data_IF_648386896003
#
_entry.id   IF_648386896003
#
_cell.length_a   1.000
_cell.length_b   1.000
_cell.length_c   1.000
_cell.angle_alpha   90.00
_cell.angle_beta   90.00
_cell.angle_gamma   90.00
#
_symmetry.space_group_name_H-M   'P 1'
#
loop_
_entity.id
_entity.type
_entity.pdbx_description
1 polymer ?
#
# COMPACT_ATOMS: atom_id res chain seq x y z
N UNK A 1 38.39 -9.66 85.12
CA UNK A 1 37.81 -8.27 85.98
C UNK A 1 38.60 -7.12 85.19
N UNK A 2 37.54 -5.98 85.66
CA UNK A 2 37.31 -4.93 84.72
C UNK A 2 39.20 -3.98 84.48
N UNK A 3 38.81 -3.11 83.65
CA UNK A 3 39.12 -1.86 83.29
C UNK A 3 39.40 -1.49 81.44
N UNK A 4 39.76 -0.46 80.76
CA UNK A 4 38.87 1.02 81.16
C UNK A 4 38.58 1.49 79.75
N UNK A 5 38.17 2.24 78.88
CA UNK A 5 38.66 2.96 78.18
C UNK A 5 39.50 4.45 77.98
N UNK A 6 40.35 4.73 77.48
CA UNK A 6 39.73 6.03 76.32
C UNK A 6 40.05 6.25 74.96
N UNK A 7 39.18 6.17 74.14
CA UNK A 7 38.39 7.54 73.85
C UNK A 7 39.33 8.96 72.40
N UNK A 8 39.27 8.63 71.10
CA UNK A 8 39.49 9.95 70.38
C UNK A 8 38.60 9.55 69.77
N UNK A 9 37.82 11.41 69.57
CA UNK A 9 37.29 11.76 68.62
C UNK A 9 38.15 11.80 67.31
N UNK A 10 37.68 11.96 65.62
CA UNK A 10 37.70 13.13 65.17
C UNK A 10 36.82 12.44 63.61
N UNK A 11 36.31 13.92 63.57
CA UNK A 11 35.99 13.77 62.47
C UNK A 11 34.94 13.41 61.28
N UNK A 12 33.58 13.92 61.57
CA UNK A 12 32.64 13.59 60.72
C UNK A 12 33.31 14.48 59.27
N UNK A 13 33.73 14.07 58.49
CA UNK A 13 33.90 14.23 57.05
C UNK A 13 32.76 14.06 56.14
N UNK A 14 31.98 15.20 55.97
CA UNK A 14 30.74 15.35 54.84
C UNK A 14 31.24 14.74 53.71
N UNK A 15 31.34 13.63 53.13
CA UNK A 15 31.47 13.37 51.42
C UNK A 15 30.91 14.17 50.90
N UNK A 16 30.79 14.91 50.32
CA UNK A 16 29.92 15.72 49.22
C UNK A 16 30.45 15.83 47.83
N UNK A 17 30.15 14.38 47.83
CA UNK A 17 30.50 13.99 46.46
C UNK A 17 29.90 15.19 45.14
N UNK A 18 30.67 15.58 44.75
CA UNK A 18 30.34 16.68 43.60
C UNK A 18 30.45 15.76 42.49
N UNK A 19 29.13 15.58 42.27
CA UNK A 19 28.74 15.09 40.46
C UNK A 19 29.05 16.12 39.68
N UNK A 20 29.76 16.07 38.78
CA UNK A 20 30.12 17.37 37.91
C UNK A 20 28.52 17.30 36.82
N UNK A 21 27.77 18.38 37.42
CA UNK A 21 26.15 18.81 37.08
C UNK A 21 26.22 18.88 36.03
N UNK A 22 27.25 19.53 34.98
CA UNK A 22 26.51 19.79 33.63
C UNK A 22 27.18 19.38 32.27
N UNK A 23 28.35 18.84 32.79
CA UNK A 23 28.54 17.68 31.38
C UNK A 23 28.00 16.45 31.33
N UNK A 24 27.83 15.95 32.15
CA UNK A 24 26.97 14.13 32.41
C UNK A 24 25.28 15.10 32.14
N UNK A 25 25.03 15.91 32.49
CA UNK A 25 23.79 16.03 31.78
C UNK A 25 23.67 16.66 30.01
N UNK A 26 24.37 17.39 29.59
CA UNK A 26 24.63 17.47 28.24
C UNK A 26 24.96 16.91 27.70
N UNK A 27 25.78 15.42 27.77
CA UNK A 27 26.06 14.08 27.18
C UNK A 27 24.87 13.38 27.43
N UNK A 28 24.14 13.13 28.49
CA UNK A 28 22.66 12.31 28.14
C UNK A 28 21.72 12.97 27.78
N UNK A 29 21.54 14.27 27.65
CA UNK A 29 20.77 14.98 26.01
C UNK A 29 21.10 14.93 25.09
N UNK A 30 22.27 14.77 24.66
CA UNK A 30 22.89 14.40 23.63
C UNK A 30 22.38 13.02 23.13
N UNK A 31 22.36 11.92 23.86
CA UNK A 31 22.22 10.82 23.78
C UNK A 31 20.94 10.76 23.38
N UNK A 32 20.03 10.89 24.54
CA UNK A 32 18.12 10.90 24.14
C UNK A 32 18.02 11.49 23.29
N UNK A 33 18.61 13.00 22.29
CA UNK A 33 18.32 13.13 21.06
C UNK A 33 19.06 12.81 20.24
N UNK A 34 20.18 11.67 19.86
CA UNK A 34 20.34 10.56 19.15
C UNK A 34 19.94 9.80 19.30
N UNK A 35 19.15 9.10 20.49
CA UNK A 35 17.98 8.06 20.64
C UNK A 35 16.74 8.61 19.88
N UNK A 36 16.20 9.57 19.87
CA UNK A 36 14.84 10.23 19.76
C UNK A 36 15.28 9.99 18.07
N UNK A 37 16.13 10.74 17.40
CA UNK A 37 16.48 10.62 16.11
C UNK A 37 16.26 9.53 15.30
N UNK A 38 17.33 8.12 16.08
CA UNK A 38 17.57 7.33 15.11
C UNK A 38 15.91 6.53 15.58
N UNK A 39 15.34 6.67 16.88
CA UNK A 39 14.23 5.46 16.69
C UNK A 39 13.01 6.71 15.94
N UNK A 40 13.31 8.17 15.62
CA UNK A 40 12.06 8.59 14.87
C UNK A 40 12.42 8.41 13.07
N UNK A 41 13.51 8.43 12.92
CA UNK A 41 14.35 8.11 11.81
C UNK A 41 13.66 6.68 10.99
N UNK A 42 13.70 5.90 12.12
CA UNK A 42 13.53 4.67 11.73
C UNK A 42 12.26 3.56 11.90
N UNK A 43 11.30 4.81 12.61
CA UNK A 43 9.84 3.75 13.06
C UNK A 43 9.43 5.16 12.34
N UNK A 44 9.61 6.15 11.56
CA UNK A 44 8.31 6.66 11.11
C UNK A 44 8.05 6.29 9.94
N UNK A 45 8.85 6.18 8.39
CA UNK A 45 9.01 5.32 7.06
C UNK A 45 7.81 3.99 7.42
N UNK A 46 8.45 2.98 8.83
CA UNK A 46 7.90 2.17 8.86
C UNK A 46 6.38 1.89 9.30
N UNK A 47 5.91 2.76 10.14
CA UNK A 47 4.60 3.00 10.41
C UNK A 47 3.78 3.75 9.36
N UNK A 48 4.41 4.73 8.96
CA UNK A 48 3.49 5.49 7.34
C UNK A 48 3.67 4.73 6.64
N UNK A 49 4.17 3.47 6.58
CA UNK A 49 4.33 2.24 5.65
C UNK A 49 3.74 1.29 5.81
N UNK A 50 3.87 0.34 6.49
CA UNK A 50 3.23 -1.01 7.04
C UNK A 50 2.48 -0.70 8.44
N UNK A 51 2.44 0.14 8.78
CA UNK A 51 1.32 -0.08 9.73
C UNK A 51 0.03 0.94 9.67
N UNK A 52 -0.09 2.01 9.13
CA UNK A 52 -0.89 2.96 8.62
C UNK A 52 -2.41 2.52 7.48
N UNK A 53 -3.35 2.46 7.64
CA UNK A 53 -4.26 2.03 7.17
C UNK A 53 -4.41 2.51 5.94
N UNK A 54 -4.95 2.55 4.83
CA UNK A 54 -5.43 3.39 3.98
C UNK A 54 -6.08 4.71 4.57
N UNK A 55 -6.57 5.37 3.42
CA UNK A 55 -7.36 6.86 3.37
C UNK A 55 -8.68 6.49 3.03
N UNK A 56 -9.84 6.71 3.81
CA UNK A 56 -10.63 6.10 3.94
C UNK A 56 -11.22 4.94 3.73
N UNK A 57 -10.60 4.39 4.60
CA UNK A 57 -11.30 2.52 4.77
C UNK A 57 -12.70 2.18 4.64
N UNK A 58 -12.82 0.86 4.15
CA UNK A 58 -14.48 0.76 4.46
C UNK A 58 -14.96 0.37 6.02
N UNK A 59 -14.09 0.31 7.36
CA UNK A 59 -14.60 0.73 8.40
C UNK A 59 -14.59 2.14 8.69
N UNK A 60 -14.53 2.90 8.01
CA UNK A 60 -15.00 4.68 7.99
C UNK A 60 -16.01 4.90 7.02
N UNK A 61 -15.73 4.94 6.05
CA UNK A 61 -16.76 4.82 4.94
C UNK A 61 -18.00 4.62 4.68
N UNK A 62 -18.21 3.06 5.69
CA UNK A 62 -19.28 2.52 5.41
C UNK A 62 -20.06 2.48 6.62
N UNK A 63 -19.56 2.79 7.91
CA UNK A 63 -20.20 2.61 9.35
C UNK A 63 -21.24 2.94 9.29
N UNK A 64 -21.77 4.58 8.64
CA UNK A 64 -22.89 5.07 8.56
C UNK A 64 -23.83 4.70 8.04
N UNK A 65 -23.84 3.84 7.09
CA UNK A 65 -24.88 3.52 5.71
C UNK A 65 -24.77 4.59 4.82
N UNK A 66 -24.79 3.80 3.58
CA UNK A 66 -24.26 4.94 2.21
C UNK A 66 -25.63 6.46 2.87
N UNK A 67 -24.43 7.38 2.56
CA UNK A 67 -25.04 8.36 2.33
C UNK A 67 -25.87 8.98 1.11
N UNK A 68 -27.13 9.22 1.76
CA UNK A 68 -28.06 9.53 0.61
C UNK A 68 -27.60 10.34 -0.43
N UNK A 69 -27.62 10.03 -1.92
CA UNK A 69 -27.21 10.59 -3.03
C UNK A 69 -25.98 11.18 -3.28
N UNK A 70 -24.74 10.03 -2.76
CA UNK A 70 -23.22 10.02 -3.45
C UNK A 70 -23.16 8.56 -3.58
N UNK A 71 -22.83 8.37 -4.87
CA UNK A 71 -22.26 7.02 -5.67
C UNK A 71 -21.35 6.29 -5.20
N UNK A 72 -21.50 5.07 -4.44
CA UNK A 72 -20.08 4.79 -3.92
C UNK A 72 -19.25 3.84 -4.60
N UNK A 73 -17.96 3.86 -4.80
CA UNK A 73 -16.85 3.34 -5.72
C UNK A 73 -15.86 2.77 -4.25
N UNK A 74 -16.12 1.34 -4.50
CA UNK A 74 -14.98 0.43 -4.12
C UNK A 74 -13.56 0.14 -4.78
N UNK A 75 -12.56 0.64 -4.11
CA UNK A 75 -11.43 0.13 -4.97
C UNK A 75 -10.64 -0.87 -3.61
N UNK A 76 -10.99 -2.11 -4.29
CA UNK A 76 -10.65 -3.46 -3.38
C UNK A 76 -9.23 -4.21 -4.18
N UNK A 77 -8.37 -4.51 -3.05
CA UNK A 77 -7.18 -4.76 -3.88
C UNK A 77 -5.69 -4.95 -2.29
N UNK A 78 -4.75 -5.12 -2.78
CA UNK A 78 -3.64 -5.24 -1.53
C UNK A 78 -3.04 -4.05 -1.39
N UNK A 79 -1.37 -3.89 -1.54
CA UNK A 79 -0.80 -2.49 -0.96
C UNK A 79 -0.59 -1.33 -2.16
N UNK A 80 -0.92 -2.14 -3.35
CA UNK A 80 -0.67 -1.02 -4.64
C UNK A 80 -2.40 0.01 -4.51
N UNK A 81 -3.25 -0.66 -4.20
CA UNK A 81 -4.67 -0.09 -3.94
C UNK A 81 -4.59 0.76 -2.49
N UNK A 82 -4.14 0.16 -1.15
CA UNK A 82 -3.78 0.60 0.05
C UNK A 82 -2.94 2.25 -0.41
N UNK A 83 -2.28 2.04 -1.20
CA UNK A 83 -1.31 3.02 -1.36
C UNK A 83 -0.19 4.12 -0.33
N UNK A 84 0.14 2.93 0.65
CA UNK A 84 0.96 3.60 1.66
C UNK A 84 2.42 3.69 1.21
N UNK A 85 2.41 2.19 0.64
CA UNK A 85 4.29 2.57 -0.46
C UNK A 85 3.49 2.61 -1.86
N UNK A 86 4.12 4.02 -2.70
CA UNK A 86 3.86 4.17 -3.66
C UNK A 86 2.65 4.97 -4.07
N UNK A 87 2.22 5.48 -5.35
CA UNK A 87 1.16 6.67 -5.55
C UNK A 87 0.01 6.31 -4.41
N UNK A 88 -0.67 6.88 -4.32
CA UNK A 88 -2.31 6.42 -3.77
C UNK A 88 -3.10 7.07 -5.10
N UNK A 89 -3.06 6.49 -5.69
CA UNK A 89 -4.05 6.31 -6.83
C UNK A 89 -5.48 6.40 -6.63
N UNK A 90 -5.88 5.61 -5.34
CA UNK A 90 -7.73 6.03 -5.31
C UNK A 90 -7.66 7.13 -4.04
N UNK A 91 -6.76 8.11 -3.94
CA UNK A 91 -7.43 9.25 -3.30
C UNK A 91 -6.75 9.96 -4.22
N UNK A 92 -6.02 9.85 -5.71
CA UNK A 92 -5.93 10.71 -6.72
C UNK A 92 -7.28 10.72 -7.70
N UNK A 93 -7.90 9.35 -7.29
CA UNK A 93 -9.91 9.15 -8.43
C UNK A 93 -10.26 10.18 -7.39
N UNK A 94 -10.78 10.39 -5.95
CA UNK A 94 -11.23 11.08 -5.34
C UNK A 94 -10.60 12.26 -5.08
N UNK A 95 -9.84 12.76 -5.93
CA UNK A 95 -9.11 14.37 -5.91
C UNK A 95 -9.98 14.99 -7.41
N UNK A 96 -10.29 14.07 -8.43
CA UNK A 96 -10.30 14.42 -9.19
C UNK A 96 -12.09 15.23 -9.26
N UNK A 97 -12.29 16.24 -9.70
CA UNK A 97 -13.65 17.24 -9.83
C UNK A 97 -14.68 16.62 -9.81
N UNK A 98 -15.08 15.71 -11.16
CA UNK A 98 -16.13 14.19 -11.85
C UNK A 98 -16.35 13.50 -10.22
N UNK A 99 -15.16 13.13 -9.18
CA UNK A 99 -15.41 12.08 -8.33
C UNK A 99 -15.61 12.59 -6.83
N UNK A 100 -15.63 14.28 -6.85
CA UNK A 100 -15.45 15.06 -5.87
C UNK A 100 -17.18 14.82 -4.99
N UNK A 101 -18.20 14.39 -6.04
CA UNK A 101 -19.98 13.75 -5.32
C UNK A 101 -19.61 12.65 -4.99
N UNK A 102 -18.71 11.87 -5.05
CA UNK A 102 -18.85 10.30 -4.90
C UNK A 102 -18.03 9.75 -3.68
N UNK A 103 -18.33 8.92 -3.11
CA UNK A 103 -17.74 8.12 -1.86
C UNK A 103 -16.66 7.16 -2.66
N UNK A 104 -15.76 7.53 -2.73
CA UNK A 104 -14.06 6.90 -3.08
C UNK A 104 -13.35 6.05 -2.11
N UNK A 105 -14.31 4.98 -1.63
CA UNK A 105 -13.84 3.45 -0.68
C UNK A 105 -12.61 3.18 -0.86
N UNK A 106 -10.99 3.30 0.11
CA UNK A 106 -10.36 2.53 -0.15
C UNK A 106 -10.42 0.99 0.12
N UNK A 107 -10.72 -0.04 0.28
CA UNK A 107 -10.61 -1.36 0.70
C UNK A 107 -8.79 -2.01 -0.18
N UNK A 108 -7.80 -1.52 0.16
CA UNK A 108 -6.75 -1.93 0.33
C UNK A 108 -6.29 -2.19 1.04
N UNK A 109 -5.31 -3.51 1.41
CA UNK A 109 -4.88 -3.93 2.58
C UNK A 109 -3.81 -4.34 2.06
N UNK A 110 -2.41 -4.08 2.90
CA UNK A 110 -0.77 -4.47 3.08
C UNK A 110 -0.55 -5.81 2.51
N UNK A 111 -0.02 -6.55 1.62
CA UNK A 111 0.17 -7.76 1.81
C UNK A 111 -1.01 -9.16 1.36
N UNK A 112 -2.04 -8.43 1.11
CA UNK A 112 -3.24 -9.86 1.11
C UNK A 112 -3.34 -10.25 -0.68
N UNK A 113 -3.57 -11.35 -0.26
CA UNK A 113 -3.70 -12.69 -1.38
C UNK A 113 -5.71 -11.99 -2.12
N UNK A 114 -5.27 -13.26 -2.92
CA UNK A 114 -6.76 -13.14 -3.20
C UNK A 114 -7.90 -14.04 -2.45
N UNK A 115 -7.09 -14.56 -2.07
CA UNK A 115 -7.64 -15.70 -0.54
C UNK A 115 -7.99 -14.56 0.63
N UNK A 116 -7.29 -13.33 1.05
CA UNK A 116 -7.81 -12.72 1.95
C UNK A 116 -8.63 -11.80 1.41
N UNK A 117 -8.75 -11.30 0.35
CA UNK A 117 -9.80 -10.08 -0.25
C UNK A 117 -11.14 -11.30 -0.22
N UNK A 118 -11.54 -12.41 -0.72
CA UNK A 118 -12.36 -13.09 -0.77
C UNK A 118 -12.66 -13.23 0.58
N UNK A 119 -11.66 -13.70 2.08
CA UNK A 119 -12.36 -13.83 3.10
C UNK A 119 -13.06 -12.33 3.61
N UNK A 120 -12.92 -11.30 3.29
CA UNK A 120 -13.22 -9.63 3.56
C UNK A 120 -14.35 -9.27 2.52
N UNK A 121 -14.61 -9.71 1.70
CA UNK A 121 -15.84 -9.48 0.42
C UNK A 121 -16.82 -8.79 1.18
N UNK A 122 -17.39 -9.61 2.29
CA UNK A 122 -18.46 -8.95 2.98
C UNK A 122 -18.39 -7.54 3.75
N UNK A 123 -16.94 -7.82 4.25
CA UNK A 123 -17.25 -6.36 5.35
C UNK A 123 -16.42 -5.20 4.62
N UNK A 124 -15.57 -5.42 3.41
CA UNK A 124 -14.93 -4.45 2.59
C UNK A 124 -15.46 -3.89 1.30
N UNK A 125 -16.49 -4.30 1.00
CA UNK A 125 -17.04 -4.58 -0.31
C UNK A 125 -18.43 -4.25 -0.22
N UNK A 126 -19.22 -5.30 0.05
CA UNK A 126 -20.65 -5.76 0.36
C UNK A 126 -21.22 -5.03 1.24
N UNK A 127 -20.46 -4.35 2.48
CA UNK A 127 -21.38 -3.51 3.54
C UNK A 127 -21.50 -1.94 2.78
N UNK A 128 -20.89 -1.32 2.16
CA UNK A 128 -20.61 -0.30 1.56
C UNK A 128 -21.47 -0.20 0.43
N UNK A 129 -22.57 -0.76 -0.06
CA UNK A 129 -23.88 -0.98 -0.81
C UNK A 129 -22.96 -0.36 -2.58
N UNK A 130 -21.92 -0.66 -2.78
CA UNK A 130 -21.55 0.20 -3.62
C UNK A 130 -22.51 0.22 -5.18
N UNK A 131 -21.73 1.42 -6.18
CA UNK A 131 -22.44 0.94 -6.90
C UNK A 131 -21.33 0.37 -8.22
N UNK A 132 -20.29 1.05 -7.83
CA UNK A 132 -18.89 0.38 -8.78
C UNK A 132 -17.72 -0.28 -7.80
N UNK A 133 -17.27 -1.31 -8.33
CA UNK A 133 -16.06 -1.85 -7.24
C UNK A 133 -14.89 -2.34 -8.62
N UNK A 134 -13.88 -1.99 -8.00
CA UNK A 134 -12.85 -2.53 -9.28
C UNK A 134 -11.89 -2.91 -8.28
N UNK A 135 -11.30 -4.35 -8.68
CA UNK A 135 -10.58 -4.99 -8.05
C UNK A 135 -9.29 -5.19 -8.79
N UNK A 136 -7.87 -5.12 -7.63
CA UNK A 136 -6.90 -4.67 -7.86
C UNK A 136 -5.80 -5.80 -7.51
N UNK A 137 -5.63 -7.56 -7.15
CA UNK A 137 -5.67 -8.27 -6.26
C UNK A 137 -4.42 -9.24 -7.52
N UNK A 138 -3.69 -9.93 -6.86
CA UNK A 138 -3.07 -10.99 -7.13
C UNK A 138 -1.55 -10.79 -6.89
N UNK A 139 -1.22 -9.49 -6.88
CA UNK A 139 0.85 -9.44 -7.32
C UNK A 139 1.32 -10.56 -6.09
N UNK A 140 0.29 -10.49 -4.26
CA UNK A 140 1.40 -11.17 -3.46
C UNK A 140 0.51 -12.56 -4.00
N UNK A 141 0.14 -13.07 -4.83
CA UNK A 141 -0.94 -14.36 -5.14
C UNK A 141 0.39 -14.69 -6.25
N UNK A 142 1.07 -14.38 -7.27
CA UNK A 142 2.20 -14.41 -7.93
C UNK A 142 3.21 -14.40 -7.02
N UNK A 143 3.90 -13.85 -6.69
CA UNK A 143 4.56 -14.05 -5.19
C UNK A 143 5.02 -14.82 -4.09
N UNK A 144 3.59 -15.30 -3.94
CA UNK A 144 3.71 -16.64 -3.25
C UNK A 144 3.12 -17.74 -3.80
N UNK A 145 3.41 -18.06 -5.03
CA UNK A 145 2.90 -19.20 -5.71
C UNK A 145 2.31 -20.02 -5.83
N UNK A 146 0.78 -18.99 -5.85
CA UNK A 146 -0.58 -19.68 -5.85
C UNK A 146 -0.85 -20.17 -6.75
N UNK A 147 -1.34 -21.78 -6.93
CA UNK A 147 -1.72 -22.19 -8.36
C UNK A 147 -2.50 -20.88 -8.73
N UNK A 148 -2.78 -20.82 -10.14
CA UNK A 148 -3.44 -20.25 -10.81
C UNK A 148 -5.14 -20.49 -10.99
N UNK A 149 -5.24 -22.07 -10.39
CA UNK A 149 -6.49 -22.48 -10.42
C UNK A 149 -7.54 -22.08 -8.86
N UNK A 150 -6.54 -21.96 -8.48
CA UNK A 150 -6.39 -21.02 -7.09
C UNK A 150 -7.13 -20.08 -6.90
N UNK A 151 -6.18 -19.62 -7.32
CA UNK A 151 -6.56 -17.33 -7.97
C UNK A 151 -8.21 -17.36 -8.62
N UNK A 152 -7.82 -18.35 -9.67
CA UNK A 152 -9.64 -18.19 -10.29
C UNK A 152 -10.20 -18.62 -9.83
N UNK A 153 -10.65 -19.36 -8.94
CA UNK A 153 -11.43 -20.05 -7.60
C UNK A 153 -11.94 -18.70 -6.67
N UNK A 154 -10.79 -17.85 -6.16
CA UNK A 154 -10.86 -16.93 -5.13
C UNK A 154 -11.40 -16.02 -6.25
N UNK A 155 -10.78 -15.34 -6.99
CA UNK A 155 -11.42 -14.11 -8.49
C UNK A 155 -13.15 -14.47 -8.52
N UNK A 156 -13.60 -15.71 -9.09
CA UNK A 156 -14.87 -16.28 -8.78
C UNK A 156 -15.18 -15.96 -7.71
N UNK A 157 -15.29 -16.11 -6.89
CA UNK A 157 -15.52 -16.35 -5.43
C UNK A 157 -15.99 -14.98 -5.33
N UNK A 158 -15.10 -13.61 -5.59
CA UNK A 158 -14.93 -12.64 -4.72
C UNK A 158 -16.11 -12.31 -5.70
N UNK A 159 -16.45 -12.23 -7.46
CA UNK A 159 -17.42 -11.57 -8.18
C UNK A 159 -18.25 -12.13 -7.55
N UNK A 160 -18.70 -13.45 -7.57
CA UNK A 160 -20.06 -13.66 -7.36
C UNK A 160 -20.69 -13.39 -5.88
N UNK A 161 -19.74 -13.40 -5.17
CA UNK A 161 -20.28 -11.95 -3.55
C UNK A 161 -21.25 -11.24 -4.00
N UNK A 162 -19.74 -10.55 -4.72
CA UNK A 162 -20.37 -9.02 -5.10
C UNK A 162 -21.61 -8.96 -5.66
N UNK A 163 -21.47 -9.63 -6.62
CA UNK A 163 -23.04 -9.59 -7.37
C UNK A 163 -24.28 -10.10 -7.13
N UNK A 164 -23.84 -11.46 -6.05
CA UNK A 164 -25.34 -11.63 -5.70
C UNK A 164 -25.85 -10.66 -4.43
N UNK A 165 -25.12 -9.90 -3.68
CA UNK A 165 -25.46 -8.85 -2.96
C UNK A 165 -25.44 -7.70 -3.05
N UNK A 166 -25.02 -6.87 -4.11
CA UNK A 166 -25.05 -5.55 -5.19
C UNK A 166 -25.81 -5.82 -6.22
N UNK A 167 -25.76 -4.26 -7.23
CA UNK A 167 -25.85 -3.42 -8.22
C UNK A 167 -25.03 -3.27 -8.95
N UNK A 168 -23.48 -3.20 -7.85
CA UNK A 168 -22.55 -2.54 -8.69
C UNK A 168 -22.10 -3.16 -10.03
N UNK A 169 -21.56 -2.62 -10.67
CA UNK A 169 -20.32 -2.50 -11.96
C UNK A 169 -19.41 -3.11 -11.31
N UNK A 170 -18.75 -4.36 -11.93
CA UNK A 170 -17.63 -4.72 -11.04
C UNK A 170 -16.52 -4.31 -12.35
N UNK A 171 -15.30 -4.53 -11.85
CA UNK A 171 -13.91 -4.11 -12.93
C UNK A 171 -12.57 -4.89 -12.52
N UNK A 172 -12.51 -5.96 -13.43
CA UNK A 172 -11.41 -6.90 -13.09
C UNK A 172 -9.68 -6.09 -13.61
N UNK A 173 -9.08 -5.70 -12.51
CA UNK A 173 -7.88 -5.04 -13.44
C UNK A 173 -6.92 -6.36 -13.56
N UNK A 174 -6.15 -5.67 -14.92
CA UNK A 174 -4.94 -6.98 -14.97
C UNK A 174 -3.69 -6.41 -13.78
N UNK A 175 -2.83 -7.19 -13.75
CA UNK A 175 -2.11 -6.99 -12.62
C UNK A 175 -0.75 -6.27 -12.93
N UNK A 176 -0.12 -5.20 -12.74
CA UNK A 176 0.84 -4.73 -13.42
C UNK A 176 2.28 -5.26 -13.65
N UNK A 177 3.20 -4.90 -14.49
CA UNK A 177 4.62 -6.01 -14.36
C UNK A 177 4.74 -5.91 -12.84
N UNK A 178 5.47 -7.19 -12.46
CA UNK A 178 6.29 -6.99 -10.98
C UNK A 178 7.38 -6.93 -11.43
N UNK A 179 8.00 -5.66 -11.16
CA UNK A 179 9.59 -5.44 -11.75
C UNK A 179 9.37 -5.32 -13.60
N UNK A 180 10.24 -4.24 -14.27
CA UNK A 180 10.15 -3.37 -15.20
C UNK A 180 11.07 -4.49 -16.41
N UNK A 181 11.53 -5.48 -15.94
CA UNK A 181 11.83 -6.57 -16.77
C UNK A 181 10.72 -7.29 -17.08
N UNK A 182 10.18 -7.05 -18.04
CA UNK A 182 8.91 -8.10 -18.79
C UNK A 182 9.70 -9.46 -19.11
N UNK A 183 10.70 -9.55 -19.65
CA UNK A 183 11.44 -11.40 -19.75
C UNK A 183 11.89 -11.82 -18.59
N UNK A 184 11.74 -11.45 -17.46
CA UNK A 184 11.72 -12.12 -16.14
C UNK A 184 11.08 -13.46 -15.93
N UNK A 185 11.52 -14.42 -14.68
CA UNK A 185 10.45 -15.40 -14.86
C UNK A 185 9.42 -14.82 -14.12
N UNK A 186 9.47 -14.18 -13.02
CA UNK A 186 8.17 -13.81 -12.03
C UNK A 186 7.42 -12.97 -13.46
N UNK A 187 7.46 -11.91 -14.69
CA UNK A 187 6.71 -11.49 -15.32
C UNK A 187 5.79 -12.86 -16.27
N UNK A 188 6.45 -13.72 -16.55
CA UNK A 188 6.32 -14.80 -17.14
C UNK A 188 5.36 -15.73 -16.43
N UNK A 189 5.16 -15.74 -15.45
CA UNK A 189 4.49 -16.34 -14.62
C UNK A 189 3.03 -15.54 -14.21
N UNK A 190 3.26 -14.58 -13.77
CA UNK A 190 2.30 -12.98 -13.83
C UNK A 190 1.21 -12.62 -14.93
N UNK A 191 1.94 -13.73 -16.34
CA UNK A 191 0.66 -13.65 -17.74
C UNK A 191 0.02 -14.89 -17.21
N UNK A 192 -0.04 -15.81 -16.61
CA UNK A 192 -1.16 -16.79 -16.24
C UNK A 192 -2.03 -15.92 -15.59
N UNK A 193 -1.56 -15.45 -14.54
CA UNK A 193 -2.78 -14.62 -13.62
C UNK A 193 -3.44 -13.58 -14.01
N UNK A 194 -3.00 -12.88 -15.17
CA UNK A 194 -3.36 -11.85 -16.19
C UNK A 194 -4.67 -12.42 -17.23
N UNK A 195 -4.29 -14.03 -17.64
CA UNK A 195 -5.10 -14.59 -18.15
C UNK A 195 -6.60 -14.65 -17.52
N UNK A 196 -6.10 -15.48 -16.32
CA UNK A 196 -7.41 -15.64 -15.36
C UNK A 196 -8.16 -14.60 -15.13
N UNK A 197 -7.54 -13.38 -14.62
CA UNK A 197 -7.85 -12.20 -14.69
C UNK A 197 -9.03 -11.80 -15.97
N UNK A 198 -8.85 -11.95 -16.79
CA UNK A 198 -9.61 -11.27 -18.40
C UNK A 198 -10.28 -12.46 -18.39
N UNK A 199 -10.29 -13.99 -18.31
CA UNK A 199 -11.24 -14.85 -18.51
C UNK A 199 -12.60 -15.50 -17.42
N UNK A 200 -12.04 -14.50 -16.05
CA UNK A 200 -13.32 -14.29 -15.14
C UNK A 200 -13.71 -13.10 -15.28
N UNK A 201 -13.04 -12.07 -15.96
CA UNK A 201 -13.83 -10.74 -15.87
C UNK A 201 -15.32 -11.15 -17.03
N UNK A 202 -14.74 -11.69 -17.93
CA UNK A 202 -15.31 -12.08 -19.53
C UNK A 202 -16.70 -13.41 -19.11
N UNK A 203 -16.11 -14.04 -18.22
CA UNK A 203 -16.63 -15.36 -17.63
C UNK A 203 -17.89 -14.77 -16.73
N UNK A 204 -17.99 -13.86 -16.26
CA UNK A 204 -18.56 -13.64 -15.03
C UNK A 204 -19.46 -12.21 -15.77
N UNK A 205 -19.36 -11.28 -16.43
CA UNK A 205 -19.57 -10.56 -16.93
C UNK A 205 -19.50 -9.01 -16.60
N UNK A 206 -18.34 -8.98 -15.47
CA UNK A 206 -17.37 -8.17 -15.38
C UNK A 206 -16.53 -7.30 -16.27
N UNK A 207 -16.46 -6.23 -16.34
CA UNK A 207 -15.43 -5.65 -16.95
C UNK A 207 -13.61 -5.65 -17.13
N UNK A 208 -13.08 -5.97 -17.61
CA UNK A 208 -11.67 -5.82 -17.78
C UNK A 208 -11.01 -4.56 -17.91
N UNK A 209 -9.94 -4.48 -17.16
CA UNK A 209 -9.45 -2.95 -16.88
C UNK A 209 -7.94 -3.45 -17.68
N UNK A 210 -6.99 -2.78 -18.87
CA UNK A 210 -5.96 -3.86 -19.30
C UNK A 210 -4.87 -2.57 -18.37
N UNK A 211 -4.06 -3.12 -17.41
CA UNK A 211 -3.58 -2.14 -16.78
C UNK A 211 -2.19 -2.79 -17.20
N UNK A 212 -1.65 -4.10 -16.96
CA UNK A 212 -0.61 -4.82 -17.57
C UNK A 212 -0.21 -4.26 -19.03
N UNK A 213 -0.88 -4.02 -20.07
CA UNK A 213 -1.01 -3.74 -21.46
C UNK A 213 -0.57 -2.42 -21.58
N UNK A 214 -1.19 -1.51 -20.80
CA UNK A 214 -0.64 -0.21 -21.06
C UNK A 214 0.89 0.14 -20.42
N UNK A 215 0.92 -0.77 -18.87
CA UNK A 215 2.36 -0.32 -18.70
C UNK A 215 3.47 -1.24 -19.35
N UNK A 216 2.82 -2.30 -19.84
CA UNK A 216 4.40 -3.39 -20.74
C UNK A 216 4.03 -2.08 -22.25
N UNK A 217 3.18 -1.36 -22.70
CA UNK A 217 3.48 -0.88 -23.97
C UNK A 217 4.52 0.00 -23.72
N UNK A 218 4.41 0.99 -22.74
CA UNK A 218 5.52 1.84 -22.37
C UNK A 218 7.04 1.44 -21.90
N UNK A 219 6.63 0.06 -21.40
CA UNK A 219 7.84 -0.74 -20.81
C UNK A 219 8.76 -1.27 -22.14
N UNK A 220 7.97 -1.55 -22.98
CA UNK A 220 8.57 -2.15 -24.36
C UNK A 220 9.38 -1.07 -25.25
N UNK A 221 9.31 0.37 -25.03
CA UNK A 221 9.39 1.80 -26.00
C UNK A 221 10.52 2.42 -25.17
N UNK A 222 10.91 1.84 -23.63
CA UNK A 222 11.64 2.54 -23.27
C UNK A 222 13.26 2.04 -23.98
N UNK A 223 14.15 2.99 -23.99
CA UNK A 223 15.63 2.89 -24.63
C UNK A 223 16.30 2.31 -23.01
N UNK A 224 17.48 1.15 -23.62
CA UNK A 224 18.54 0.18 -22.47
C UNK A 224 17.77 -0.78 -21.85
N UNK A 225 18.72 -1.50 -21.34
CA UNK A 225 18.36 -2.83 -20.56
C UNK A 225 17.50 -2.39 -19.44
N UNK A 226 16.42 -3.69 -19.17
CA UNK A 226 15.65 -3.77 -17.91
C UNK A 226 16.66 -3.50 -16.80
N UNK A 227 15.91 -3.35 -15.54
CA UNK A 227 16.39 -3.52 -13.94
C UNK A 227 15.80 -4.73 -14.06
N UNK A 228 16.80 -5.92 -13.45
CA UNK A 228 16.77 -7.13 -12.80
C UNK A 228 15.56 -7.00 -11.87
N UNK A 229 14.80 -8.12 -11.54
CA UNK A 229 13.79 -7.41 -10.32
C UNK A 229 14.64 -8.04 -9.14
N UNK A 230 14.43 -6.98 -8.46
CA UNK A 230 14.91 -7.14 -6.76
C UNK A 230 14.28 -6.82 -5.57
N UNK A 231 12.96 -6.72 -5.59
CA UNK A 231 12.24 -6.56 -4.72
C UNK A 231 13.16 -7.06 -3.30
N UNK A 232 13.02 -5.70 -1.93
CA UNK A 232 13.07 -6.20 -1.06
C UNK A 232 12.50 -5.46 0.50
N UNK A 233 12.16 -5.86 1.33
CA UNK A 233 11.72 -5.21 2.31
C UNK A 233 12.92 -3.83 2.68
N UNK A 234 14.16 -4.03 3.04
CA UNK A 234 14.99 -3.00 2.89
C UNK A 234 14.74 -2.18 1.78
N UNK A 235 14.72 -2.46 0.48
CA UNK A 235 14.94 -1.32 -0.89
C UNK A 235 13.09 -1.19 -0.52
N UNK A 236 11.85 -1.34 -0.13
CA UNK A 236 10.58 -0.97 0.58
C UNK A 236 10.62 0.15 1.65
N UNK A 237 11.48 0.00 2.47
CA UNK A 237 11.63 0.71 3.42
C UNK A 237 12.61 2.08 3.27
N UNK A 238 14.01 1.50 2.16
CA UNK A 238 14.64 2.96 1.62
C UNK A 238 13.79 3.49 0.94
N UNK A 239 13.25 3.03 -0.10
CA UNK A 239 11.86 4.28 -0.99
C UNK A 239 11.04 4.85 -0.33
N UNK A 240 10.49 4.29 0.91
CA UNK A 240 9.62 4.95 2.07
C UNK A 240 10.14 6.08 2.92
N UNK A 241 11.81 6.01 3.50
CA UNK A 241 12.38 6.71 4.03
C UNK A 241 12.47 7.87 2.85
N UNK A 242 13.03 8.00 1.88
CA UNK A 242 13.19 9.12 1.06
C UNK A 242 11.71 9.88 0.45
N UNK A 243 10.58 8.93 0.85
CA UNK A 243 9.35 9.85 0.38
C UNK A 243 9.51 10.42 1.20
N UNK A 244 8.72 10.07 2.39
CA UNK A 244 8.43 10.46 4.19
C UNK A 244 9.49 11.41 4.57
N UNK A 245 10.66 10.97 4.62
CA UNK A 245 11.75 12.04 5.44
C UNK A 245 12.28 12.83 4.49
N UNK A 246 12.46 12.94 3.52
CA UNK A 246 13.42 13.57 1.91
C UNK A 246 12.67 14.18 1.10
N UNK A 247 11.13 13.64 0.94
CA UNK A 247 10.11 14.88 0.42
C UNK A 247 10.09 14.35 -1.03
N UNK A 248 11.08 13.42 -1.18
CA UNK A 248 10.87 12.52 -3.06
C UNK A 248 9.56 12.19 -3.16
N UNK A 249 9.16 12.64 -4.63
CA UNK A 249 7.87 12.01 -5.34
C UNK A 249 8.22 10.37 -5.66
N UNK A 250 7.58 9.53 -5.79
CA UNK A 250 7.61 8.18 -6.15
C UNK A 250 8.25 8.46 -7.70
N UNK A 251 7.86 8.80 -8.53
CA UNK A 251 9.20 8.71 -9.43
C UNK A 251 10.51 9.29 -9.32
N UNK A 252 10.99 10.49 -8.44
CA UNK A 252 12.64 10.70 -8.12
C UNK A 252 12.74 9.27 -7.43
N UNK A 253 11.78 8.70 -6.63
CA UNK A 253 12.40 7.12 -5.74
C UNK A 253 12.43 5.96 -7.10
N UNK A 254 11.50 5.84 -7.84
CA UNK A 254 11.79 5.27 -9.03
C UNK A 254 13.13 5.51 -9.86
N UNK A 255 13.05 6.50 -10.26
CA UNK A 255 14.34 6.46 -11.04
C UNK A 255 15.83 6.57 -10.22
N UNK A 256 15.88 6.50 -9.20
CA UNK A 256 16.99 6.09 -8.11
C UNK A 256 17.46 4.76 -8.12
N UNK A 257 16.48 3.92 -8.83
CA UNK A 257 16.63 2.80 -8.86
C UNK A 257 16.56 1.87 -10.25
N UNK A 258 16.82 2.99 -11.04
CA UNK A 258 16.67 3.01 -12.58
C UNK A 258 15.60 1.93 -13.08
N UNK A 259 14.06 2.16 -12.50
CA UNK A 259 12.80 2.03 -12.75
C UNK A 259 12.05 3.64 -13.05
N UNK A 260 11.12 3.39 -13.92
CA UNK A 260 9.71 4.74 -14.57
C UNK A 260 8.37 4.87 -14.11
N UNK A 261 8.06 2.73 -13.90
CA UNK A 261 6.59 2.64 -13.18
C UNK A 261 6.58 2.10 -12.29
N UNK A 262 7.36 1.38 -11.27
CA UNK A 262 7.65 1.29 -9.77
C UNK A 262 8.71 1.97 -9.08
N UNK A 263 7.92 1.90 -7.72
CA UNK A 263 9.49 2.34 -6.62
C UNK A 263 9.74 1.47 -6.48
N UNK A 264 10.08 0.19 -6.38
CA UNK A 264 10.71 -0.72 -5.41
C UNK A 264 10.66 -2.37 -6.33
N UNK A 265 9.98 -2.05 -7.56
CA UNK A 265 9.85 -3.32 -8.37
C UNK A 265 8.55 -4.05 -8.18
N UNK A 266 7.79 -3.11 -6.73
CA UNK A 266 5.75 -3.92 -6.75
C UNK A 266 5.20 -2.80 -6.39
N UNK A 267 5.79 -1.77 -5.91
CA UNK A 267 4.43 -0.86 -5.54
C UNK A 267 4.94 -0.03 -6.90
N UNK A 268 3.44 1.77 -7.00
CA UNK A 268 3.84 2.12 -8.21
C UNK A 268 4.29 2.99 -7.50
N UNK A 269 4.66 3.88 -8.81
CA UNK A 269 5.27 5.22 -9.06
C UNK A 269 4.41 6.29 -9.01
N UNK A 270 4.46 8.01 -9.37
CA UNK A 270 3.44 8.78 -9.47
C UNK A 270 2.55 8.75 -10.75
N UNK A 271 3.74 8.33 -11.90
CA UNK A 271 3.57 7.73 -13.30
C UNK A 271 2.67 6.41 -13.24
N UNK A 272 3.37 5.43 -12.63
CA UNK A 272 2.30 3.87 -12.45
C UNK A 272 0.94 4.49 -12.01
N UNK A 273 0.77 5.02 -10.97
CA UNK A 273 -0.67 5.10 -10.32
C UNK A 273 -1.12 6.26 -11.01
N UNK A 274 -1.05 7.42 -11.58
CA UNK A 274 -1.66 7.75 -12.50
C UNK A 274 -2.37 7.05 -14.00
N UNK A 275 -1.45 6.07 -14.35
CA UNK A 275 -2.08 5.38 -15.51
C UNK A 275 -3.69 4.09 -14.83
N UNK A 276 -3.72 3.81 -13.48
CA UNK A 276 -3.85 3.22 -12.42
C UNK A 276 -5.59 3.95 -12.70
N UNK A 277 -5.69 5.01 -11.89
CA UNK A 277 -6.39 6.04 -11.71
C UNK A 277 -7.27 6.84 -13.08
N UNK A 278 -6.22 6.72 -14.23
CA UNK A 278 -6.91 7.12 -15.26
C UNK A 278 -7.85 5.94 -15.93
N UNK A 279 -7.14 4.91 -15.86
CA UNK A 279 -8.14 3.02 -16.85
C UNK A 279 -9.40 3.29 -15.85
N UNK A 280 -9.55 3.95 -13.90
CA UNK A 280 -10.50 3.57 -13.33
C UNK A 280 -11.23 4.76 -13.42
N UNK A 281 -10.92 5.63 -13.65
CA UNK A 281 -12.00 6.82 -14.26
C UNK A 281 -12.47 6.99 -15.50
N UNK A 282 -11.55 6.77 -16.74
CA UNK A 282 -12.03 6.30 -17.97
C UNK A 282 -13.50 5.45 -18.00
N UNK A 283 -13.05 3.86 -17.15
CA UNK A 283 -14.28 2.90 -16.90
C UNK A 283 -15.61 3.50 -16.19
N UNK A 284 -15.32 4.37 -15.12
CA UNK A 284 -16.43 4.92 -14.33
C UNK A 284 -17.36 5.57 -15.05
N UNK A 285 -16.58 6.60 -16.02
CA UNK A 285 -17.35 7.79 -17.31
C UNK A 285 -18.37 6.82 -18.68
N UNK A 286 -17.71 5.45 -18.62
CA UNK A 286 -18.82 4.99 -19.82
C UNK A 286 -19.92 4.26 -19.23
N UNK A 287 -20.20 4.22 -17.64
CA UNK A 287 -21.79 3.96 -16.94
C UNK A 287 -22.11 5.26 -16.67
N UNK A 288 -22.04 6.55 -16.40
CA UNK A 288 -22.41 7.47 -16.29
C UNK A 288 -23.99 7.62 -17.81
N UNK A 289 -23.19 7.56 -18.88
CA UNK A 289 -23.75 8.08 -20.20
C UNK A 289 -25.34 6.92 -20.31
N UNK A 290 -25.62 5.75 -19.63
CA UNK A 290 -26.71 4.76 -19.86
C UNK A 290 -28.12 5.99 -18.93
N UNK A 291 -28.26 7.05 -18.44
CA UNK A 291 -28.89 7.67 -18.23
C UNK A 291 -29.99 8.90 -18.64
N UNK A 292 -29.89 8.66 -19.86
CA UNK A 292 -30.75 9.94 -20.50
C UNK A 292 -31.94 9.03 -21.20
#
# INVERSE_FOLDING_TARGET
>A
MRTSTPGTSRAAGRWRIRLPRSRSRRVALALCLLLVGVLGVGSVPGYLTFLRGPDNPPAEACADGNTPGRPVVVAAGASMTQGTLGADWVGALRDRPEYRGHEVVNAGVNGSTSADLRQRVDSDIVACRPDAVVVLIGANDVRGDVPPEEYRENLEAIVDRVSARTTARIALMSLPPLGEDLDSELNRRLAGYNAVIEETATGSGADYLPLHERMADLLRQRAGEPTPYAFSFPLAYVAATKHYLLGRSWDEVARSHRLELLVDHLHLSDRGGAIVTDLTAQWLSTGDGASD
#
